data_IF_064195177465
#
_entry.id   IF_064195177465
#
_cell.length_a   1.000
_cell.length_b   1.000
_cell.length_c   1.000
_cell.angle_alpha   90.00
_cell.angle_beta   90.00
_cell.angle_gamma   90.00
#
_symmetry.space_group_name_H-M   'P 1'
#
loop_
_entity.id
_entity.type
_entity.pdbx_description
1 polymer ?
#
# COMPACT_ATOMS: atom_id res chain seq x y z
N UNK A 1 3.75 4.07 -17.88
CA UNK A 1 4.78 3.09 -17.67
C UNK A 1 5.47 3.77 -16.29
N UNK A 2 5.29 4.64 -15.23
CA UNK A 2 6.05 5.07 -14.25
C UNK A 2 5.28 4.94 -12.99
N UNK A 3 4.16 5.01 -13.22
CA UNK A 3 2.89 4.80 -11.88
C UNK A 3 2.92 3.18 -11.74
N UNK A 4 3.02 2.61 -12.10
CA UNK A 4 3.26 0.70 -11.73
C UNK A 4 4.76 0.05 -10.97
N UNK A 5 5.62 1.22 -11.87
CA UNK A 5 7.28 0.91 -10.74
C UNK A 5 7.12 1.36 -9.21
N UNK A 6 6.74 2.55 -9.47
CA UNK A 6 6.57 3.06 -8.10
C UNK A 6 5.84 2.32 -7.23
N UNK A 7 4.79 1.76 -7.84
CA UNK A 7 3.75 0.99 -6.66
C UNK A 7 4.44 -0.73 -6.66
N UNK A 8 5.26 -1.10 -7.72
CA UNK A 8 5.96 -2.54 -7.46
C UNK A 8 6.55 -2.43 -6.27
N UNK A 9 7.80 -1.12 -6.53
CA UNK A 9 8.98 -1.03 -5.71
C UNK A 9 8.39 -0.57 -4.37
N UNK A 10 7.19 -0.40 -3.73
CA UNK A 10 6.99 0.31 -2.70
C UNK A 10 5.94 -0.97 -2.27
N UNK A 11 5.92 -1.66 -2.72
CA UNK A 11 4.88 -3.15 -2.50
C UNK A 11 6.07 -3.96 -2.03
N UNK A 12 7.81 -4.14 -2.83
CA UNK A 12 8.87 -4.54 -2.43
C UNK A 12 9.38 -4.33 -0.44
N UNK A 13 9.05 -2.91 -0.75
CA UNK A 13 9.90 -2.44 0.70
C UNK A 13 8.91 -2.73 1.94
N UNK A 14 7.49 -2.54 1.53
CA UNK A 14 6.50 -2.92 2.72
C UNK A 14 7.04 -4.74 2.78
N UNK A 15 7.69 -5.43 2.49
CA UNK A 15 7.99 -6.53 2.36
C UNK A 15 9.11 -7.13 3.56
N UNK A 16 9.73 -5.44 3.09
CA UNK A 16 11.45 -5.87 4.33
C UNK A 16 10.96 -5.01 5.24
N UNK A 17 9.59 -4.41 5.49
CA UNK A 17 9.47 -3.72 6.79
C UNK A 17 8.84 -4.40 7.36
N UNK A 18 8.47 -5.47 7.06
CA UNK A 18 7.47 -6.29 7.80
C UNK A 18 8.33 -7.59 7.94
N UNK A 19 9.08 -7.21 9.03
CA UNK A 19 9.50 -8.80 9.74
C UNK A 19 9.00 -10.32 10.61
N UNK A 20 7.96 -9.66 10.82
CA UNK A 20 6.94 -10.76 10.99
C UNK A 20 6.36 -11.50 10.33
N UNK A 21 6.01 -10.75 8.82
CA UNK A 21 5.79 -11.78 7.88
C UNK A 21 3.94 -11.69 7.77
N UNK A 22 3.39 -11.02 8.61
CA UNK A 22 2.13 -10.98 8.86
C UNK A 22 1.20 -10.10 7.75
N UNK A 23 1.54 -9.11 6.90
CA UNK A 23 1.18 -7.94 6.34
C UNK A 23 0.81 -6.90 6.94
N UNK A 24 1.29 -6.87 7.99
CA UNK A 24 1.12 -5.34 8.94
C UNK A 24 2.00 -4.76 9.01
N UNK A 25 1.76 -3.09 9.15
CA UNK A 25 2.74 -2.16 9.65
C UNK A 25 2.25 -1.28 10.50
N UNK A 26 2.94 -0.75 11.41
CA UNK A 26 3.27 0.35 11.75
C UNK A 26 3.35 1.58 11.47
N UNK A 27 2.83 2.52 12.02
CA UNK A 27 2.60 4.23 11.82
C UNK A 27 3.84 3.93 11.02
N UNK A 28 4.70 4.37 11.99
CA UNK A 28 6.16 4.53 11.84
C UNK A 28 6.65 3.79 10.37
N UNK A 29 6.77 3.18 10.49
CA UNK A 29 7.18 2.23 9.11
C UNK A 29 6.39 2.75 8.01
N UNK A 30 5.27 3.05 7.97
CA UNK A 30 4.32 2.81 6.84
C UNK A 30 4.79 4.83 6.73
N UNK A 31 5.08 5.90 7.05
CA UNK A 31 5.14 7.16 6.79
C UNK A 31 6.75 6.68 6.22
N UNK A 32 7.74 5.95 6.93
CA UNK A 32 8.85 5.90 6.18
C UNK A 32 9.12 5.83 4.68
N UNK A 33 8.03 4.46 4.96
CA UNK A 33 7.77 4.03 2.77
C UNK A 33 7.54 5.24 2.16
N UNK A 34 6.23 5.83 2.73
CA UNK A 34 6.06 6.91 1.93
C UNK A 34 7.18 7.41 1.22
N UNK A 35 7.74 8.45 2.14
CA UNK A 35 9.34 9.18 1.95
C UNK A 35 10.10 8.69 1.22
N UNK A 36 10.39 7.29 1.65
CA UNK A 36 11.71 6.62 0.71
C UNK A 36 11.06 6.39 -0.72
N UNK A 37 9.81 6.33 -1.29
CA UNK A 37 9.40 6.52 -2.58
C UNK A 37 9.30 7.70 -3.08
N UNK A 38 9.70 8.57 -2.23
CA UNK A 38 9.35 10.28 -3.03
C UNK A 38 7.52 10.51 -2.83
N UNK A 39 6.80 9.66 -2.35
CA UNK A 39 5.60 10.34 -2.07
C UNK A 39 5.30 11.27 -1.14
N UNK A 40 5.12 12.52 -1.57
CA UNK A 40 4.65 13.43 -1.11
C UNK A 40 3.53 13.66 -0.44
N UNK A 41 3.15 13.47 0.80
CA UNK A 41 1.19 13.71 1.40
C UNK A 41 1.41 14.11 2.57
N UNK A 42 0.71 15.16 2.60
CA UNK A 42 0.45 16.19 3.62
C UNK A 42 0.28 15.30 5.00
N UNK A 43 0.62 15.44 6.33
CA UNK A 43 0.28 15.24 7.72
C UNK A 43 -1.20 15.11 7.42
N UNK A 44 -2.00 15.91 7.24
CA UNK A 44 -3.87 15.29 7.36
C UNK A 44 -4.19 14.71 6.33
N UNK A 45 -3.81 14.71 5.30
CA UNK A 45 -4.22 13.51 4.02
C UNK A 45 -3.13 12.19 4.65
N UNK A 46 -2.35 12.27 5.23
CA UNK A 46 -1.56 10.62 6.03
C UNK A 46 -2.79 10.32 6.87
N UNK A 47 -2.98 10.90 8.01
CA UNK A 47 -3.86 11.43 9.28
C UNK A 47 -5.10 10.74 8.55
N UNK A 48 -5.62 10.87 7.74
CA UNK A 48 -7.21 10.49 7.18
C UNK A 48 -6.76 9.60 6.37
N UNK A 49 -6.05 8.84 6.22
CA UNK A 49 -5.50 7.87 5.02
C UNK A 49 -5.35 6.73 6.56
N UNK A 50 -4.50 7.00 7.66
CA UNK A 50 -4.24 6.16 8.82
C UNK A 50 -5.82 5.57 9.13
N UNK A 51 -6.63 6.73 9.44
CA UNK A 51 -8.15 6.37 9.94
C UNK A 51 -9.16 5.89 9.43
N UNK A 52 -8.60 5.65 7.74
CA UNK A 52 -9.52 4.95 7.00
C UNK A 52 -8.88 2.89 6.83
N UNK A 53 -7.26 3.22 7.29
CA UNK A 53 -6.76 2.12 7.09
C UNK A 53 -6.62 1.12 8.44
N UNK A 54 -6.55 1.79 9.55
CA UNK A 54 -6.62 1.02 10.98
C UNK A 54 -7.81 1.35 11.74
N UNK A 55 -8.72 0.65 10.66
CA UNK A 55 -10.34 0.40 11.00
C UNK A 55 -10.41 -0.19 12.49
N UNK A 56 -9.57 -0.93 13.52
CA UNK A 56 -9.77 -1.83 14.39
C UNK A 56 -8.82 -1.37 15.68
N UNK A 57 -8.37 -0.01 14.90
CA UNK A 57 -7.69 0.94 16.28
C UNK A 57 -6.46 0.22 16.62
N UNK A 58 -5.78 -1.33 16.01
CA UNK A 58 -4.81 -1.90 16.87
C UNK A 58 -3.49 -1.41 16.60
N UNK A 59 -3.33 0.03 15.77
CA UNK A 59 -2.18 1.03 15.59
C UNK A 59 -1.60 0.15 14.60
N UNK A 60 -1.66 -0.65 13.83
CA UNK A 60 -1.09 -1.88 12.29
C UNK A 60 -2.04 -1.25 11.41
N UNK A 61 -1.49 -1.26 10.19
CA UNK A 61 -2.16 -1.51 8.86
C UNK A 61 -1.70 -2.47 8.04
N UNK A 62 -2.84 -2.98 7.67
CA UNK A 62 -2.93 -4.42 6.23
C UNK A 62 -2.43 -3.53 5.06
N UNK A 63 -0.93 -3.49 4.61
CA UNK A 63 -0.44 -3.03 3.41
C UNK A 63 -1.01 -3.40 2.17
N UNK A 64 -1.62 -4.67 2.18
CA UNK A 64 -2.26 -4.95 0.93
C UNK A 64 -3.48 -5.01 1.01
N UNK A 65 -4.30 -4.58 2.32
CA UNK A 65 -5.74 -3.31 1.65
C UNK A 65 -5.02 -2.07 1.02
N UNK A 66 -4.22 -1.30 1.62
CA UNK A 66 -3.45 -0.20 0.79
C UNK A 66 -3.00 -0.64 -0.74
N UNK A 67 -2.44 -1.45 -0.63
CA UNK A 67 -1.90 -1.78 -1.91
C UNK A 67 -3.41 -1.94 -2.95
N UNK A 68 -4.44 -2.37 -2.25
CA UNK A 68 -5.62 -3.04 -3.36
C UNK A 68 -6.54 -1.36 -3.15
N UNK A 69 -6.88 -0.98 -1.98
CA UNK A 69 -6.95 0.36 -2.52
C UNK A 69 -6.60 1.59 -3.28
N UNK A 70 -4.81 2.00 -3.40
CA UNK A 70 -4.39 2.69 -4.34
C UNK A 70 -4.43 1.50 -6.24
N UNK A 71 -4.13 0.71 -6.19
CA UNK A 71 -4.82 -0.43 -7.04
C UNK A 71 -6.01 -0.21 -7.96
N UNK A 72 -6.51 -0.53 -7.07
CA UNK A 72 -8.37 -0.77 -7.54
C UNK A 72 -8.42 -1.92 -7.71
N UNK A 73 -9.57 -2.24 -8.21
CA UNK A 73 -9.82 -3.47 -9.16
C UNK A 73 -9.67 -3.72 -10.94
N UNK A 74 -9.02 -4.94 -10.68
CA UNK A 74 -8.21 -5.17 -12.22
C UNK A 74 -9.77 -4.78 -13.11
N UNK A 75 -9.40 -3.90 -14.62
CA UNK A 75 -10.93 -3.75 -14.95
C UNK A 75 -10.97 -5.04 -15.74
N UNK A 76 -12.19 -5.26 -16.35
CA UNK A 76 -12.92 -6.49 -17.13
C UNK A 76 -11.43 -6.91 -18.44
N UNK A 77 -11.38 -5.85 -19.33
CA UNK A 77 -10.49 -6.24 -19.69
C UNK A 77 -9.26 -6.91 -19.92
N UNK A 78 -8.01 -6.37 -18.61
CA UNK A 78 -7.40 -6.96 -17.98
C UNK A 78 -7.51 -8.65 -17.40
N UNK A 79 -8.49 -8.42 -16.43
CA UNK A 79 -9.05 -9.74 -16.18
C UNK A 79 -9.52 -10.66 -17.33
N UNK A 80 -9.79 -10.08 -18.59
CA UNK A 80 -10.33 -11.51 -19.67
C UNK A 80 -8.60 -11.95 -20.18
N UNK A 81 -7.74 -11.02 -20.28
CA UNK A 81 -5.92 -11.50 -20.77
C UNK A 81 -5.74 -12.61 -19.60
N UNK A 82 -5.62 -12.34 -18.44
CA UNK A 82 -5.23 -12.90 -17.18
C UNK A 82 -5.83 -14.51 -17.35
N UNK A 83 -7.22 -14.77 -17.40
CA UNK A 83 -8.03 -15.76 -17.94
C UNK A 83 -8.09 -16.34 -19.07
N UNK A 84 -7.21 -16.16 -19.68
CA UNK A 84 -7.00 -16.67 -21.17
C UNK A 84 -5.49 -16.94 -20.90
N UNK A 85 -4.49 -17.27 -20.53
CA UNK A 85 -3.06 -17.34 -19.77
C UNK A 85 -2.99 -19.07 -19.11
#
# INVERSE_FOLDING_TARGET
KRGVRILTGLGKYFQQLDKEGNGLLDKADFKQALKVFHLEVSEKDFESAWLILDDNGNGKVDYGEFKRGIIGEMNEYRKSYVRKA
#
